data_IF_361320729955
#
_entry.id   IF_361320729955
#
_cell.length_a   1.000
_cell.length_b   1.000
_cell.length_c   1.000
_cell.angle_alpha   90.00
_cell.angle_beta   90.00
_cell.angle_gamma   90.00
#
_symmetry.space_group_name_H-M   'P 1'
#
loop_
_entity.id
_entity.type
_entity.pdbx_description
1 polymer ?
#
# COMPACT_ATOMS: atom_id res chain seq x y z
N UNK A 1 -4.88 16.76 2.96
CA UNK A 1 -6.38 16.26 1.98
C UNK A 1 -6.73 14.83 1.55
N UNK A 2 -5.16 13.96 2.66
CA UNK A 2 -5.62 12.46 2.10
C UNK A 2 -6.80 11.98 3.30
N UNK A 3 -6.82 12.88 4.61
CA UNK A 3 -7.93 12.43 5.40
C UNK A 3 -9.53 12.58 4.51
N UNK A 4 -9.37 13.23 3.51
CA UNK A 4 -11.10 13.44 3.08
C UNK A 4 -10.75 12.39 1.87
N UNK A 5 -10.26 11.96 1.55
CA UNK A 5 -10.04 10.76 0.82
C UNK A 5 -10.28 9.22 1.03
N UNK A 6 -9.90 9.59 2.12
CA UNK A 6 -9.96 7.97 2.93
C UNK A 6 -11.67 8.08 3.56
N UNK A 7 -12.26 9.02 3.87
CA UNK A 7 -13.42 9.23 4.51
C UNK A 7 -14.75 8.92 3.35
N UNK A 8 -14.54 9.46 2.05
CA UNK A 8 -15.54 9.54 1.25
C UNK A 8 -15.22 7.82 -0.12
N UNK A 9 -14.59 7.92 -0.22
CA UNK A 9 -14.13 6.34 -1.09
C UNK A 9 -14.40 4.69 -0.46
N UNK A 10 -15.09 4.33 -1.23
CA UNK A 10 -16.31 3.04 -0.39
C UNK A 10 -15.20 1.56 -1.55
N UNK A 11 -14.18 2.26 -2.50
CA UNK A 11 -13.72 1.25 -3.29
C UNK A 11 -12.26 2.14 -3.44
N UNK A 12 -10.73 0.92 -3.77
CA UNK A 12 -10.00 1.14 -4.07
C UNK A 12 -9.34 1.89 -5.36
N UNK A 13 -9.96 1.70 -6.42
CA UNK A 13 -10.16 2.44 -7.65
C UNK A 13 -10.36 4.27 -7.35
N UNK A 14 -11.12 4.65 -6.26
CA UNK A 14 -11.78 5.43 -5.91
C UNK A 14 -10.84 6.31 -5.15
N UNK A 15 -10.37 5.76 -4.17
CA UNK A 15 -9.46 6.28 -3.58
C UNK A 15 -7.86 6.78 -4.33
N UNK A 16 -7.37 6.17 -4.92
CA UNK A 16 -6.46 6.19 -5.81
C UNK A 16 -6.48 7.23 -6.95
N UNK A 17 -7.65 7.19 -7.33
CA UNK A 17 -8.64 8.14 -8.87
C UNK A 17 -8.65 9.50 -7.90
N UNK A 18 -8.86 9.64 -6.54
CA UNK A 18 -8.98 10.93 -5.61
C UNK A 18 -7.42 11.49 -5.76
N UNK A 19 -6.53 10.58 -4.89
CA UNK A 19 -5.22 11.15 -4.69
C UNK A 19 -4.64 11.66 -6.21
N UNK A 20 -5.08 10.82 -7.42
CA UNK A 20 -4.43 11.40 -8.41
C UNK A 20 -5.04 12.69 -9.11
N UNK A 21 -5.93 13.20 -8.97
CA UNK A 21 -6.68 13.69 -9.39
C UNK A 21 -6.90 15.36 -8.48
N UNK A 22 -6.00 15.09 -7.06
CA UNK A 22 -5.65 16.49 -6.50
C UNK A 22 -4.30 16.96 -6.48
N UNK A 23 -3.61 16.36 -7.84
CA UNK A 23 -2.31 17.33 -8.21
C UNK A 23 -0.85 17.23 -7.43
N UNK A 24 0.18 17.44 -7.56
CA UNK A 24 1.32 17.56 -7.24
C UNK A 24 2.33 16.37 -7.48
N UNK A 25 2.21 16.30 -5.80
CA UNK A 25 2.92 14.73 -4.67
C UNK A 25 1.94 13.72 -5.09
N UNK A 26 1.59 13.36 -5.83
CA UNK A 26 0.38 12.37 -5.97
C UNK A 26 1.10 10.88 -5.81
N UNK A 27 2.08 10.42 -6.25
CA UNK A 27 2.86 9.34 -6.11
C UNK A 27 3.08 8.78 -4.26
N UNK A 28 3.75 9.92 -3.34
CA UNK A 28 3.68 10.25 -2.18
C UNK A 28 2.28 10.10 -1.60
N UNK A 29 0.90 10.89 -1.75
CA UNK A 29 0.10 10.44 -1.28
C UNK A 29 -0.58 8.41 -1.52
N UNK A 30 -0.27 8.53 -2.75
CA UNK A 30 -0.94 7.21 -3.32
C UNK A 30 0.49 5.81 -2.59
N UNK A 31 1.33 6.21 -2.18
CA UNK A 31 2.30 5.41 -1.57
C UNK A 31 1.66 5.20 -0.49
N UNK A 32 0.93 5.95 0.44
CA UNK A 32 1.21 6.49 1.95
C UNK A 32 -0.53 5.94 2.17
N UNK A 33 -1.33 6.00 0.82
CA UNK A 33 -2.36 5.66 1.11
C UNK A 33 -2.85 3.98 1.28
N UNK A 34 -1.72 3.55 0.31
CA UNK A 34 -1.46 2.37 -0.21
C UNK A 34 -0.97 1.53 1.42
N UNK A 35 -0.17 1.90 1.70
CA UNK A 35 0.48 1.19 2.68
C UNK A 35 -0.81 0.99 3.80
N UNK A 36 -1.51 2.42 3.99
CA UNK A 36 -2.47 1.94 5.03
C UNK A 36 -3.73 0.98 4.29
N UNK A 37 -3.97 1.31 3.05
CA UNK A 37 -4.98 0.22 2.91
C UNK A 37 -4.52 -1.23 2.70
N UNK A 38 -2.91 -1.25 2.60
CA UNK A 38 -2.38 -3.01 2.51
C UNK A 38 -2.35 -3.33 3.96
N UNK A 39 -2.15 -2.28 4.90
CA UNK A 39 -1.90 -2.83 6.68
C UNK A 39 -3.27 -3.13 7.49
N UNK A 40 -4.57 -2.19 6.41
CA UNK A 40 -5.79 -2.81 6.60
C UNK A 40 -6.52 -3.75 6.38
N UNK A 41 -6.43 -4.28 4.92
CA UNK A 41 -7.04 -5.02 4.33
C UNK A 41 -6.07 -6.43 3.40
N UNK A 42 -4.69 -6.21 4.12
CA UNK A 42 -4.08 -7.13 3.77
C UNK A 42 -3.20 -6.90 2.36
N UNK A 43 -2.61 -8.17 1.98
CA UNK A 43 -1.93 -8.25 0.67
C UNK A 43 -3.39 -8.58 -0.60
N UNK A 44 -3.94 -8.88 -0.05
CA UNK A 44 -5.12 -9.38 -1.14
C UNK A 44 -6.01 -8.22 -1.39
N UNK A 45 -5.46 -6.66 -1.09
CA UNK A 45 -6.19 -5.66 -1.36
C UNK A 45 -5.58 -5.17 -2.74
N UNK A 46 -4.69 -5.62 -3.18
CA UNK A 46 -3.97 -5.07 -4.54
C UNK A 46 -4.22 -6.53 -5.51
N UNK A 47 -4.38 -6.02 -6.86
CA UNK A 47 -4.83 -7.34 -7.97
C UNK A 47 -3.08 -7.98 -7.96
N UNK A 48 -3.68 -9.20 -7.92
CA UNK A 48 -2.26 -10.16 -7.87
C UNK A 48 -1.40 -9.67 -9.18
N UNK A 49 -1.65 -9.62 -10.13
CA UNK A 49 -0.59 -9.67 -11.60
C UNK A 49 0.00 -7.64 -10.92
N UNK A 50 -0.46 -6.65 -10.66
CA UNK A 50 0.33 -5.68 -10.64
C UNK A 50 1.62 -6.08 -9.19
N UNK A 51 0.77 -6.50 -8.12
CA UNK A 51 2.19 -6.98 -7.48
C UNK A 51 3.02 -7.69 -7.51
N UNK A 52 2.56 -8.97 -8.49
CA UNK A 52 3.63 -9.33 -9.47
C UNK A 52 4.81 -8.65 -10.49
N UNK A 53 4.06 -7.56 -10.74
CA UNK A 53 4.88 -7.01 -11.95
C UNK A 53 6.09 -5.92 -11.28
N UNK A 54 5.31 -5.35 -9.56
CA UNK A 54 6.21 -4.63 -8.91
C UNK A 54 7.53 -5.75 -8.69
N UNK A 55 7.02 -6.71 -7.98
CA UNK A 55 7.76 -8.03 -7.48
C UNK A 55 8.97 -8.03 -8.60
N UNK A 56 8.64 -8.48 -9.96
CA UNK A 56 9.33 -8.94 -10.70
C UNK A 56 10.37 -7.99 -11.54
N UNK A 57 9.85 -6.35 -11.46
CA UNK A 57 10.91 -5.32 -11.77
C UNK A 57 11.77 -4.81 -10.96
N UNK A 58 11.56 -4.75 -9.44
CA UNK A 58 12.35 -4.41 -8.50
C UNK A 58 12.92 -6.02 -7.91
N UNK A 59 12.88 -6.84 -8.09
CA UNK A 59 13.76 -7.93 -7.62
C UNK A 59 13.07 -8.67 -6.40
N UNK A 60 12.18 -8.23 -5.46
CA UNK A 60 11.69 -8.41 -4.21
C UNK A 60 10.87 -8.92 -3.95
N UNK A 61 11.27 -9.73 -3.30
CA UNK A 61 10.03 -10.81 -2.26
C UNK A 61 8.93 -10.20 -1.62
N UNK A 62 8.33 -8.91 -1.56
CA UNK A 62 7.56 -8.45 -0.76
C UNK A 62 7.20 -9.07 0.40
N UNK A 63 6.77 -10.59 0.44
CA UNK A 63 5.98 -11.29 1.24
C UNK A 63 6.76 -11.74 2.07
N UNK A 64 8.20 -12.28 1.89
CA UNK A 64 9.51 -12.61 2.68
C UNK A 64 9.84 -11.22 3.20
N UNK A 65 9.53 -10.28 3.13
CA UNK A 65 10.78 -9.02 3.20
C UNK A 65 9.14 -8.26 4.54
N UNK A 66 8.14 -8.71 4.39
CA UNK A 66 7.15 -8.09 5.52
C UNK A 66 7.31 -9.57 6.70
N UNK A 67 7.69 -10.76 6.32
CA UNK A 67 7.35 -11.73 7.44
C UNK A 67 9.05 -11.56 8.23
N UNK A 68 10.36 -11.26 7.60
CA UNK A 68 11.24 -10.63 8.11
C UNK A 68 11.42 -9.83 9.05
N UNK A 69 10.49 -8.19 8.71
CA UNK A 69 10.46 -7.30 9.65
C UNK A 69 9.49 -7.10 10.71
N UNK A 70 8.19 -8.35 10.48
CA UNK A 70 7.35 -8.77 11.53
C UNK A 70 7.52 -9.54 12.35
N UNK A 71 9.07 -10.54 11.88
CA UNK A 71 9.73 -11.51 13.01
C UNK A 71 10.74 -10.28 13.96
N UNK A 72 11.46 -9.44 13.13
CA UNK A 72 12.38 -8.26 13.96
C UNK A 72 12.19 -7.87 15.05
N UNK A 73 10.18 -6.88 14.60
CA UNK A 73 9.56 -6.29 15.43
C UNK A 73 9.04 -6.66 16.54
N UNK A 74 8.80 -8.71 16.37
CA UNK A 74 8.67 -9.15 17.48
C UNK A 74 9.86 -9.90 18.43
N UNK A 75 10.90 -10.00 17.85
CA UNK A 75 12.25 -9.59 18.97
C UNK A 75 12.75 -8.86 19.69
N UNK A 76 12.26 -7.41 19.09
CA UNK A 76 12.34 -6.30 19.64
C UNK A 76 11.34 -5.63 20.79
N UNK A 77 9.93 -6.39 20.87
CA UNK A 77 8.89 -6.35 21.74
C UNK A 77 9.34 -7.62 23.40
N UNK A 78 10.55 -8.47 22.96
CA UNK A 78 10.49 -9.22 24.07
C UNK A 78 12.11 -8.72 24.74
#
# INVERSE_FOLDING_TARGET
>A
SAVWALRTTRTYEDAIRTAIDLGGDTDTVAAMAGAVLGAVHGAAAWPADALADVQARNGLDLTSLCAGLLALRERHRN
#
